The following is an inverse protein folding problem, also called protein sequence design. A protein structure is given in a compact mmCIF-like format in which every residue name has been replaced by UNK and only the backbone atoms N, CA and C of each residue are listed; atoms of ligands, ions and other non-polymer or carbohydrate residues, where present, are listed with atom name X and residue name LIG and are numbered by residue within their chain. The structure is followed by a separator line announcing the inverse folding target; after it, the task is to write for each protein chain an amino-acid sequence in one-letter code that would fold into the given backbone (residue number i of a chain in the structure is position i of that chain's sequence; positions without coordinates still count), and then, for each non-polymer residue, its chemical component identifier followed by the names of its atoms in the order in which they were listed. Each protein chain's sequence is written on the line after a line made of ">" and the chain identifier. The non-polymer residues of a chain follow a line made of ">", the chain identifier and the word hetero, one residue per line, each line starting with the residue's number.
data_IF_705062638567
#
_entry.id   IF_705062638567
#
_cell.length_a   1.000
_cell.length_b   1.000
_cell.length_c   1.000
_cell.angle_alpha   90.00
_cell.angle_beta   90.00
_cell.angle_gamma   90.00
#
_symmetry.space_group_name_H-M   'P 1'
#
loop_
_entity.id
_entity.type
_entity.pdbx_description
1 polymer ?
#
# COMPACT_ATOMS: atom_id res chain seq x y z
N UNK A 1 7.07 -16.05 -3.67
CA UNK A 1 7.73 -14.88 -1.84
C UNK A 1 6.78 -14.82 -1.42
N UNK A 2 7.20 -15.15 -0.13
CA UNK A 2 5.63 -15.01 0.92
C UNK A 2 6.30 -13.00 1.53
N UNK A 3 5.30 -12.24 1.32
CA UNK A 3 5.37 -11.24 1.54
C UNK A 3 4.63 -11.11 2.98
N UNK A 4 5.78 -10.66 3.95
CA UNK A 4 5.66 -10.94 5.71
C UNK A 4 6.02 -9.73 6.39
N UNK A 5 5.76 -8.43 5.67
CA UNK A 5 6.02 -6.89 6.25
C UNK A 5 5.55 -5.79 4.74
N UNK A 6 4.66 -5.33 5.57
CA UNK A 6 4.21 -3.99 4.70
C UNK A 6 6.04 -3.50 4.06
N UNK A 7 7.03 -3.44 4.10
CA UNK A 7 8.33 -3.22 3.93
C UNK A 7 8.62 -4.01 2.81
N UNK A 8 7.97 -5.83 2.45
CA UNK A 8 8.24 -6.25 1.30
C UNK A 8 7.43 -5.59 -0.08
N UNK A 9 6.10 -4.86 0.46
CA UNK A 9 5.57 -4.13 -0.46
C UNK A 9 5.81 -2.92 -0.72
N UNK A 10 6.59 -2.05 0.50
CA UNK A 10 7.21 -1.00 -0.31
C UNK A 10 8.31 -0.84 -1.04
N UNK A 11 9.20 -2.15 -1.11
CA UNK A 11 10.56 -2.41 -2.10
C UNK A 11 9.74 -3.08 -3.14
N UNK A 12 8.69 -3.37 -3.21
CA UNK A 12 7.99 -3.70 -4.63
C UNK A 12 7.84 -2.59 -5.67
N UNK A 13 6.77 -1.82 -4.78
CA UNK A 13 6.37 -0.42 -5.47
C UNK A 13 7.48 0.34 -5.72
N UNK A 14 8.46 0.22 -5.12
CA UNK A 14 9.66 1.52 -5.44
C UNK A 14 10.22 1.02 -6.57
N UNK A 15 10.19 0.18 -6.77
CA UNK A 15 10.82 -0.90 -8.30
C UNK A 15 9.96 0.52 -9.86
N UNK A 16 8.90 0.16 -9.26
CA UNK A 16 7.98 0.98 -10.19
C UNK A 16 7.97 2.17 -9.95
N UNK A 17 7.43 2.75 -9.07
CA UNK A 17 7.09 4.29 -8.27
C UNK A 17 8.17 5.14 -8.80
N UNK A 18 9.63 4.75 -8.34
CA UNK A 18 10.98 5.22 -8.23
C UNK A 18 12.41 4.31 -9.17
N UNK A 19 12.17 4.30 -10.22
CA UNK A 19 12.89 3.11 -11.06
C UNK A 19 14.34 4.19 -10.65
N UNK A 20 15.61 3.57 -10.31
CA UNK A 20 16.83 3.99 -10.40
C UNK A 20 17.09 5.65 -9.71
N UNK A 21 15.81 5.45 -8.47
CA UNK A 21 15.57 6.76 -7.56
C UNK A 21 15.03 8.07 -8.33
N UNK A 22 14.67 7.81 -9.64
CA UNK A 22 13.93 8.89 -9.87
C UNK A 22 12.78 8.75 -9.34
N UNK A 23 12.00 9.71 -9.02
CA UNK A 23 10.40 9.82 -8.65
C UNK A 23 9.29 9.63 -10.01
N UNK A 24 8.62 8.81 -10.17
CA UNK A 24 7.65 8.89 -11.18
C UNK A 24 5.90 9.15 -10.57
N UNK A 25 5.25 9.79 -10.90
CA UNK A 25 3.96 10.06 -10.60
C UNK A 25 2.47 8.70 -11.15
N UNK A 26 3.30 7.95 -10.08
CA UNK A 26 2.61 6.30 -10.73
C UNK A 26 1.99 5.64 -9.51
N UNK A 27 0.69 4.97 -9.85
CA UNK A 27 0.07 4.27 -8.62
C UNK A 27 0.02 2.97 -9.31
N UNK A 28 0.56 1.86 -8.14
CA UNK A 28 0.66 0.33 -8.30
C UNK A 28 -0.52 0.07 -6.99
N UNK A 29 -0.82 -1.28 -7.50
CA UNK A 29 -1.55 -2.44 -7.43
C UNK A 29 -0.70 -3.27 -6.66
N UNK A 30 -0.46 -4.20 -5.65
CA UNK A 30 0.37 -4.98 -5.65
C UNK A 30 -0.70 -6.58 -5.29
N UNK A 31 -0.72 -7.75 -5.62
CA UNK A 31 -1.59 -8.19 -5.63
C UNK A 31 -0.86 -9.70 -4.43
N UNK A 32 -2.01 -10.37 -3.39
CA UNK A 32 -1.12 -11.37 -2.80
C UNK A 32 -2.12 -12.86 -2.82
N UNK A 33 -1.86 -13.98 -2.51
CA UNK A 33 -2.81 -14.97 -2.33
C UNK A 33 -3.61 -15.33 -1.22
N UNK A 34 -4.34 -16.11 -0.66
CA UNK A 34 -4.65 -16.27 0.68
C UNK A 34 -3.18 -16.31 2.02
N UNK A 35 -2.42 -17.14 1.47
CA UNK A 35 -0.98 -17.48 2.14
C UNK A 35 -0.18 -16.31 1.92
N UNK A 36 -0.35 -15.38 2.01
CA UNK A 36 0.45 -13.83 1.92
C UNK A 36 1.34 -14.07 0.53
N UNK A 37 1.89 -15.17 -0.75
CA UNK A 37 2.47 -14.84 -1.27
C UNK A 37 2.16 -13.63 -2.36
N UNK A 38 3.08 -13.54 -2.99
CA UNK A 38 2.86 -12.35 -3.99
C UNK A 38 2.63 -13.53 -5.49
N UNK A 39 1.37 -12.68 -5.74
CA UNK A 39 0.99 -13.00 -6.85
C UNK A 39 1.29 -12.06 -7.83
N UNK A 40 1.02 -10.85 -8.25
CA UNK A 40 1.64 -9.68 -9.19
C UNK A 40 1.61 -8.44 -8.62
N UNK A 41 2.11 -7.67 -9.59
CA UNK A 41 2.67 -6.32 -9.39
C UNK A 41 1.96 -5.24 -10.65
N UNK A 42 1.12 -4.71 -10.56
CA UNK A 42 0.10 -3.68 -11.57
C UNK A 42 0.71 -2.05 -11.75
N UNK A 43 0.84 -1.75 -12.75
CA UNK A 43 1.15 -0.14 -12.87
C UNK A 43 -0.95 0.35 -13.18
N UNK A 44 -1.31 0.98 -11.92
CA UNK A 44 -2.65 1.25 -12.70
C UNK A 44 -2.66 2.66 -13.18
N UNK A 45 -1.95 3.13 -12.78
CA UNK A 45 -1.50 4.79 -13.40
C UNK A 45 -0.25 5.10 -13.28
N UNK A 46 -0.24 5.72 -15.18
CA UNK A 46 1.02 6.52 -14.84
C UNK A 46 1.16 8.08 -14.87
N UNK A 47 0.05 8.71 -14.06
CA UNK A 47 -0.30 9.90 -14.31
C UNK A 47 -0.91 10.08 -13.04
N UNK A 48 -0.45 9.54 -11.33
CA UNK A 48 -1.06 10.02 -10.43
C UNK A 48 -1.19 11.47 -9.81
N UNK A 49 -2.32 12.02 -9.64
CA UNK A 49 -2.30 13.12 -9.03
C UNK A 49 -2.82 13.26 -7.87
N UNK A 50 -2.58 12.17 -6.85
CA UNK A 50 -2.98 12.28 -5.10
C UNK A 50 -4.48 11.90 -5.52
N UNK A 51 -5.41 11.50 -6.45
CA UNK A 51 -6.78 10.81 -5.66
C UNK A 51 -6.65 9.82 -6.50
N UNK A 52 -6.87 8.70 -5.36
CA UNK A 52 -7.64 7.01 -5.84
C UNK A 52 -8.63 7.23 -6.56
N UNK A 53 -10.45 7.89 -5.72
CA UNK A 53 -11.11 7.61 -6.21
C UNK A 53 -11.48 7.58 -7.67
N UNK A 54 -10.59 8.26 -9.07
CA UNK A 54 -10.83 7.45 -10.06
C UNK A 54 -10.31 6.42 -10.64
N UNK A 55 -9.52 5.60 -10.03
CA UNK A 55 -8.86 4.18 -10.22
C UNK A 55 -9.18 2.97 -9.76
N UNK A 56 -10.83 3.46 -8.82
CA UNK A 56 -11.34 2.21 -7.76
C UNK A 56 -11.02 1.34 -8.86
N UNK A 57 -12.35 1.48 -10.18
CA UNK A 57 -12.74 0.74 -11.08
C UNK A 57 -11.84 0.04 -11.26
N UNK A 58 -10.46 0.60 -11.71
CA UNK A 58 -9.47 0.02 -12.54
C UNK A 58 -8.81 -0.90 -11.08
N UNK A 59 -8.66 -0.56 -10.27
CA UNK A 59 -7.42 -1.18 -8.93
C UNK A 59 -8.49 -2.72 -9.00
N UNK A 60 -10.12 -2.31 -8.80
CA UNK A 60 -10.89 -3.44 -8.52
C UNK A 60 -11.11 -4.68 -9.41
N UNK A 61 -11.13 -3.78 -11.05
CA UNK A 61 -11.24 -4.69 -12.18
C UNK A 61 -9.60 -5.46 -12.31
N UNK A 62 -8.53 -4.88 -11.57
CA UNK A 62 -7.11 -6.12 -11.74
C UNK A 62 -7.38 -7.36 -10.95
N UNK A 63 -7.80 -6.79 -9.50
CA UNK A 63 -7.85 -8.33 -8.76
C UNK A 63 -8.81 -9.66 -9.03
N UNK A 64 -7.73 -10.62 -8.78
CA UNK A 64 -8.77 -11.83 -9.29
C UNK A 64 -9.31 -12.41 -8.52
N UNK A 65 -10.70 -12.80 -8.62
CA UNK A 65 -11.31 -13.18 -7.33
C UNK A 65 -10.84 -14.73 -6.99
N UNK A 66 -10.09 -15.56 -8.12
CA UNK A 66 -9.95 -17.11 -7.67
C UNK A 66 -8.39 -16.89 -7.17
N UNK A 67 -7.62 -15.71 -7.22
CA UNK A 67 -5.97 -16.30 -7.01
C UNK A 67 -5.73 -15.03 -6.12
N UNK A 68 -6.53 -13.85 -5.84
CA UNK A 68 -6.17 -12.99 -4.79
C UNK A 68 -7.07 -13.00 -3.92
N UNK A 69 -6.44 -12.85 -2.63
CA UNK A 69 -6.68 -12.53 -1.01
C UNK A 69 -6.84 -11.08 -0.41
N UNK A 70 -5.81 -10.90 -0.73
CA UNK A 70 -4.73 -9.38 -0.52
C UNK A 70 -4.72 -8.76 -1.56
N UNK A 71 -4.33 -7.48 -1.30
CA UNK A 71 -3.91 -6.72 -2.01
C UNK A 71 -3.22 -5.20 -1.15
N UNK A 72 -2.16 -4.41 -2.04
CA UNK A 72 -2.10 -3.05 -1.12
C UNK A 72 -1.65 -2.26 -2.73
N UNK A 73 -1.97 -1.11 -1.89
CA UNK A 73 -1.73 0.20 -3.10
C UNK A 73 -0.40 0.92 -2.58
N UNK A 74 0.09 1.53 -3.89
CA UNK A 74 1.40 2.53 -3.44
C UNK A 74 1.53 3.33 -4.51
N UNK A 75 1.79 4.98 -4.41
CA UNK A 75 1.60 5.58 -4.98
C UNK A 75 2.54 6.88 -4.76
N UNK A 76 3.28 7.75 -5.93
CA UNK A 76 4.05 8.52 -6.25
C UNK A 76 3.44 9.79 -4.81
N UNK A 77 4.18 10.47 -4.03
CA UNK A 77 3.67 11.40 -2.89
C UNK A 77 3.77 10.98 -1.90
N UNK A 78 3.87 11.56 -0.85
CA UNK A 78 3.77 11.43 0.48
C UNK A 78 2.78 12.28 1.10
N UNK A 79 2.02 11.79 2.19
CA UNK A 79 1.64 12.61 3.42
C UNK A 79 2.12 12.92 4.93
N UNK A 80 1.40 13.84 5.32
CA UNK A 80 2.39 14.08 6.85
C UNK A 80 2.38 12.85 7.63
N UNK A 81 3.33 13.25 8.38
CA UNK A 81 3.31 11.53 9.64
C UNK A 81 1.91 12.44 10.44
N UNK A 82 1.75 13.31 11.13
CA UNK A 82 0.26 13.66 11.63
C UNK A 82 -0.58 14.16 10.75
N UNK A 83 -0.41 13.65 9.35
CA UNK A 83 -1.65 13.72 8.62
C UNK A 83 -3.52 13.78 9.65
N UNK A 84 -3.76 14.86 8.94
CA UNK A 84 -5.47 15.07 9.37
C UNK A 84 -6.01 14.09 8.32
N UNK A 85 -7.01 13.37 9.59
CA UNK A 85 -7.79 12.04 9.07
C UNK A 85 -9.03 12.47 7.77
N UNK A 86 -8.55 14.00 7.36
CA UNK A 86 -9.47 14.47 6.34
C UNK A 86 -8.63 14.60 4.99
N UNK A 87 -7.49 13.90 5.27
CA UNK A 87 -6.38 13.78 3.63
C UNK A 87 -7.34 13.50 2.45
N UNK A 88 -7.43 13.74 1.65
CA UNK A 88 -8.31 13.49 0.39
C UNK A 88 -7.74 11.69 0.34
N UNK A 89 -6.76 11.33 0.02
CA UNK A 89 -6.01 10.26 -0.68
C UNK A 89 -6.00 9.32 0.67
N UNK A 90 -6.32 9.70 2.09
CA UNK A 90 -6.48 8.32 3.03
C UNK A 90 -7.67 8.74 3.36
N UNK A 91 -8.97 8.96 2.99
CA UNK A 91 -10.55 9.18 3.22
C UNK A 91 -10.57 8.45 1.74
N UNK A 92 -9.89 8.26 0.89
CA UNK A 92 -10.58 7.64 -0.23
C UNK A 92 -9.63 6.37 -0.64
N UNK A 93 -8.64 6.19 0.60
CA UNK A 93 -7.96 4.71 0.56
C UNK A 93 -9.17 3.57 1.27
N UNK A 94 -9.32 4.93 2.57
CA UNK A 94 -10.64 4.26 3.35
C UNK A 94 -11.91 3.44 2.49
N UNK A 95 -12.47 4.19 1.66
CA UNK A 95 -13.38 4.18 1.08
C UNK A 95 -13.22 2.64 -0.12
N UNK A 96 -11.70 2.57 -0.72
CA UNK A 96 -11.53 1.57 -1.41
C UNK A 96 -11.60 0.47 -0.72
N UNK A 97 -10.96 0.25 0.59
CA UNK A 97 -10.64 -0.61 1.12
C UNK A 97 -12.09 -0.93 1.44
N UNK A 98 -13.11 -0.55 1.86
CA UNK A 98 -14.30 -0.70 2.47
C UNK A 98 -15.16 -1.23 0.83
N UNK A 99 -15.06 -1.00 0.06
CA UNK A 99 -15.62 -1.47 -1.13
C UNK A 99 -15.13 -3.17 -1.84
N UNK A 100 -13.84 -2.69 -1.49
CA UNK A 100 -13.16 -3.95 -1.91
C UNK A 100 -13.35 -5.46 -0.73
N UNK A 101 -13.52 -4.67 0.63
CA UNK A 101 -13.84 -6.01 1.18
C UNK A 101 -15.31 -6.30 1.02
N UNK A 102 -16.33 -5.55 0.57
CA UNK A 102 -17.52 -6.38 0.30
C UNK A 102 -17.71 -7.28 -0.97
N UNK A 103 -16.54 -7.05 -1.63
CA UNK A 103 -15.91 -8.09 -3.28
C UNK A 103 -14.89 -9.45 -2.36
N UNK A 104 -15.36 -9.61 -1.40
CA UNK A 104 -13.98 -10.29 -0.75
C UNK A 104 -12.98 -9.91 -0.85
N UNK A 105 -11.74 -8.88 -1.19
CA UNK A 105 -10.66 -8.56 -0.77
C UNK A 105 -10.22 -7.49 0.46
N UNK A 106 -9.04 -8.09 0.61
CA UNK A 106 -8.91 -7.57 1.72
C UNK A 106 -7.49 -6.50 1.16
N UNK A 107 -7.64 -5.11 1.76
CA UNK A 107 -6.37 -4.54 1.83
C UNK A 107 -5.91 -4.06 2.68
N UNK A 108 -4.25 -4.75 2.62
CA UNK A 108 -4.02 -4.55 3.88
C UNK A 108 -2.46 -3.87 4.01
N UNK A 109 -2.25 -2.68 2.89
CA UNK A 109 -1.37 -1.58 2.82
C UNK A 109 -1.33 -0.43 1.60
N UNK A 110 -1.65 0.64 2.26
CA UNK A 110 -1.28 2.08 1.29
C UNK A 110 -0.26 2.74 1.61
N UNK A 111 0.54 3.11 0.69
CA UNK A 111 2.11 3.59 0.51
C UNK A 111 2.03 4.37 -0.30
N UNK A 112 2.28 5.54 0.32
CA UNK A 112 3.07 6.92 -0.36
C UNK A 112 4.79 7.13 -0.66
N UNK A 113 5.09 7.27 -1.49
CA UNK A 113 6.54 6.90 -1.59
C UNK A 113 7.17 8.50 -2.23
N UNK A 114 7.83 9.22 -1.82
CA UNK A 114 8.75 10.37 -2.52
C UNK A 114 10.54 10.17 -2.40
N UNK A 115 10.79 11.18 -2.46
CA UNK A 115 12.36 11.24 -2.49
C UNK A 115 13.10 11.04 -1.31
N UNK A 116 12.34 11.37 -0.10
CA UNK A 116 12.80 11.23 1.38
C UNK A 116 12.61 10.07 1.66
N UNK A 117 11.74 9.28 1.84
CA UNK A 117 11.32 7.97 2.16
C UNK A 117 9.58 7.43 1.53
N UNK A 118 9.33 6.69 2.54
CA UNK A 118 7.84 6.32 2.22
C UNK A 118 7.05 6.68 3.56
N UNK A 119 5.87 6.59 3.40
CA UNK A 119 4.43 6.71 4.37
C UNK A 119 3.73 5.55 3.87
N UNK A 120 2.91 4.98 5.14
CA UNK A 120 1.86 3.89 5.11
C UNK A 120 0.97 4.19 5.61
N UNK A 121 -0.54 4.00 5.19
CA UNK A 121 -1.18 4.37 6.14
C UNK A 121 -1.79 2.60 6.06
N UNK A 122 -1.33 1.81 7.39
CA UNK A 122 -1.54 0.14 7.17
C UNK A 122 0.17 -0.27 7.52
N UNK A 123 -0.28 -1.30 7.68
CA UNK A 123 1.05 -1.85 8.59
C UNK A 123 2.41 -1.73 7.82
N UNK A 124 3.08 -0.96 9.03
CA UNK A 124 4.61 -0.16 9.34
C UNK A 124 5.02 -1.83 9.01
N UNK A 125 4.61 -2.77 9.75
CA UNK A 125 5.44 -3.84 9.81
C UNK A 125 5.36 -5.36 9.39
N UNK A 126 5.58 -6.37 10.06
CA UNK A 126 5.21 -8.18 9.95
C UNK A 126 3.80 -7.62 10.16
N UNK A 127 2.99 -8.27 9.29
CA UNK A 127 0.94 -8.19 9.36
C UNK A 127 0.28 -9.05 10.23
N UNK A 128 1.37 -10.15 11.31
CA UNK A 128 0.83 -10.90 11.94
C UNK A 128 0.71 -10.31 13.15
N UNK A 129 0.71 -9.12 13.63
CA UNK A 129 0.68 -8.53 14.13
C UNK A 129 -0.54 -7.10 14.55
N UNK A 130 -0.72 -7.43 13.25
CA UNK A 130 -1.95 -6.44 13.16
C UNK A 130 -4.03 -7.27 13.54
N UNK A 131 -3.85 -7.99 14.40
CA UNK A 131 -4.71 -8.92 14.64
C UNK A 131 -5.50 -9.05 13.52
N UNK A 132 -5.28 -9.48 12.00
CA UNK A 132 -5.94 -9.40 11.09
C UNK A 132 -6.34 -11.21 10.62
N UNK A 133 -5.72 -11.74 11.78
CA UNK A 133 -5.74 -13.41 11.92
C UNK A 133 -4.35 -14.16 11.65
N UNK A 134 -3.07 -13.46 11.76
CA UNK A 134 -2.12 -13.87 11.31
C UNK A 134 -1.23 -14.27 12.08
N UNK A 135 -0.53 -15.21 12.26
CA UNK A 135 0.62 -15.79 12.99
C UNK A 135 2.21 -14.53 13.42
N UNK A 136 1.76 -14.81 15.18
CA UNK A 136 2.75 -13.49 15.68
C UNK A 136 3.80 -13.46 15.83
N UNK A 137 5.12 -12.46 15.40
CA UNK A 137 6.35 -12.28 16.13
C UNK A 137 6.75 -10.98 15.92
N UNK A 138 7.37 -10.19 16.89
CA UNK A 138 8.32 -8.85 16.80
C UNK A 138 8.25 -7.68 16.46
N UNK A 139 8.24 -6.64 17.58
CA UNK A 139 7.22 -5.49 17.71
C UNK A 139 8.55 -4.30 17.08
N UNK A 140 8.01 -3.36 16.08
CA UNK A 140 8.68 -2.04 15.84
C UNK A 140 9.54 -1.53 15.25
N UNK A 141 9.53 -1.07 14.23
CA UNK A 141 10.67 -0.38 13.11
C UNK A 141 9.97 0.75 12.37
N UNK A 142 10.87 2.27 12.58
CA UNK A 142 10.20 2.93 11.38
C UNK A 142 11.46 3.73 10.93
N UNK A 143 11.56 3.77 9.27
CA UNK A 143 12.69 4.62 8.71
C UNK A 143 12.15 5.80 8.12
N UNK A 144 11.88 6.82 8.75
CA UNK A 144 11.98 8.36 7.83
C UNK A 144 13.05 9.12 8.51
N UNK A 145 13.43 10.02 7.59
CA UNK A 145 14.11 11.40 8.03
C UNK A 145 13.65 12.73 8.89
N UNK A 146 12.35 12.10 8.63
CA UNK A 146 11.26 13.16 9.36
C UNK A 146 10.64 12.91 10.99
N UNK A 147 11.68 11.97 11.14
CA UNK A 147 11.43 11.79 12.81
C UNK A 147 12.20 11.83 13.73
N UNK A 148 12.62 13.65 13.95
CA UNK A 148 12.80 13.91 15.03
C UNK A 148 12.00 14.60 15.62
N UNK A 149 10.85 14.49 16.16
CA UNK A 149 9.54 15.73 16.26
C UNK A 149 10.78 15.08 18.94
N UNK A 150 10.92 16.58 18.60
CA UNK A 150 11.85 17.14 20.21
C UNK A 150 10.25 17.21 20.85
#
# INVERSE_FOLDING_TARGET
>A
MIIQAGFDLEFLARLLIAPAGELLPRLVLIELDADMQFGDIALVSCQFDGRLKPHYDTILGHLDQDSTRYFAIAHAGCWPECADSNEPVLVEAEELRELALHRGFVMIGHFGLDDAGYMSNGPHYYFDRYRLGLPCTMDHWVHSKHGKCG
#
